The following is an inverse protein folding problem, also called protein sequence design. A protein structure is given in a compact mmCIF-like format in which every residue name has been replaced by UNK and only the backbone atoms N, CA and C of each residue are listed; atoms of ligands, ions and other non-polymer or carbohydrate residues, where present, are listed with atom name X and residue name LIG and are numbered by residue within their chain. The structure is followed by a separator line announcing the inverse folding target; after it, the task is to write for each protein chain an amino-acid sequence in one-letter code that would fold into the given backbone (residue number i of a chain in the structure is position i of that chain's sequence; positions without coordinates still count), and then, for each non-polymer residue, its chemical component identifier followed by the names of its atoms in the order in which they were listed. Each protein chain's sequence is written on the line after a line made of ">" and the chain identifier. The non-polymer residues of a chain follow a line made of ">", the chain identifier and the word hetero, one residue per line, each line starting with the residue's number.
data_IF_971243746607
#
_entry.id   IF_971243746607
#
_cell.length_a   1.000
_cell.length_b   1.000
_cell.length_c   1.000
_cell.angle_alpha   90.00
_cell.angle_beta   90.00
_cell.angle_gamma   90.00
#
_symmetry.space_group_name_H-M   'P 1'
#
loop_
_entity.id
_entity.type
_entity.pdbx_description
1 polymer ?
#
# COMPACT_ATOMS: atom_id res chain seq x y z
N UNK A 1 -50.69 -6.75 -53.09
CA UNK A 1 -50.97 -5.84 -51.89
C UNK A 1 -51.39 -6.41 -50.67
N UNK A 2 -50.08 -6.16 -49.80
CA UNK A 2 -50.02 -6.55 -48.31
C UNK A 2 -48.86 -6.20 -48.06
N UNK A 3 -48.33 -4.85 -47.47
CA UNK A 3 -46.95 -4.14 -47.13
C UNK A 3 -46.63 -4.79 -45.64
N UNK A 4 -45.79 -5.19 -45.75
CA UNK A 4 -44.56 -5.98 -44.73
C UNK A 4 -44.53 -4.96 -43.52
N UNK A 5 -45.08 -5.27 -42.27
CA UNK A 5 -45.16 -4.42 -40.96
C UNK A 5 -44.47 -4.32 -40.64
N UNK A 6 -42.86 -3.01 -39.94
CA UNK A 6 -42.29 -3.03 -39.75
C UNK A 6 -41.94 -3.50 -38.64
N UNK A 7 -41.43 -4.39 -38.48
CA UNK A 7 -40.67 -4.82 -37.07
C UNK A 7 -39.39 -3.61 -36.63
N UNK A 8 -40.05 -2.85 -35.31
CA UNK A 8 -39.72 -1.58 -34.70
C UNK A 8 -38.59 -2.35 -33.76
N UNK A 9 -37.55 -2.56 -34.06
CA UNK A 9 -36.10 -3.02 -33.29
C UNK A 9 -36.32 -1.19 -32.34
N UNK A 10 -36.09 -1.85 -31.21
CA UNK A 10 -36.50 -0.52 -30.42
C UNK A 10 -34.29 -0.90 -29.60
N UNK A 11 -33.14 -0.24 -30.41
CA UNK A 11 -32.40 -0.15 -30.23
C UNK A 11 -32.13 1.06 -29.46
N UNK A 12 -32.61 1.12 -28.06
CA UNK A 12 -32.22 1.98 -27.51
C UNK A 12 -30.63 1.86 -26.78
N UNK A 13 -29.59 2.15 -27.75
CA UNK A 13 -28.50 3.06 -27.29
C UNK A 13 -28.36 4.07 -27.05
N UNK A 14 -27.84 4.08 -25.51
CA UNK A 14 -27.91 4.89 -24.88
C UNK A 14 -27.85 4.52 -23.30
N UNK A 15 -26.74 3.85 -22.85
CA UNK A 15 -26.06 4.71 -21.84
C UNK A 15 -24.69 4.04 -21.53
N UNK A 16 -23.43 4.84 -22.67
CA UNK A 16 -22.13 5.17 -22.27
C UNK A 16 -22.21 5.93 -20.91
N UNK A 17 -21.14 5.03 -20.12
CA UNK A 17 -20.76 6.28 -18.99
C UNK A 17 -21.17 6.84 -17.72
N UNK A 18 -21.60 6.14 -16.66
CA UNK A 18 -21.52 5.90 -14.92
C UNK A 18 -20.15 5.29 -15.46
N UNK A 19 -19.45 4.75 -15.91
CA UNK A 19 -17.76 4.75 -15.21
C UNK A 19 -17.40 5.83 -14.14
N UNK A 20 -18.12 5.31 -12.96
CA UNK A 20 -16.89 5.63 -11.87
C UNK A 20 -15.71 5.27 -12.58
N UNK A 21 -15.27 6.70 -13.40
CA UNK A 21 -13.45 6.80 -13.37
C UNK A 21 -13.06 7.32 -12.06
N UNK A 22 -13.33 6.76 -11.02
CA UNK A 22 -12.00 6.71 -10.07
C UNK A 22 -10.90 6.19 -10.89
N UNK A 23 -10.50 7.55 -11.53
CA UNK A 23 -8.86 7.39 -11.64
C UNK A 23 -8.34 7.44 -10.33
N UNK A 24 -7.97 6.08 -9.69
CA UNK A 24 -6.72 6.37 -9.02
C UNK A 24 -5.89 6.95 -9.57
N UNK A 25 -5.70 7.97 -9.40
CA UNK A 25 -5.02 9.04 -9.34
C UNK A 25 -4.34 9.08 -8.12
N UNK A 26 -3.34 7.83 -8.02
CA UNK A 26 -2.63 7.71 -6.78
C UNK A 26 -1.49 9.11 -7.24
N UNK A 27 -2.33 10.67 -6.49
CA UNK A 27 -0.95 11.10 -6.79
C UNK A 27 -0.10 11.21 -5.40
N UNK A 28 0.68 11.03 -5.48
CA UNK A 28 1.91 10.95 -4.85
C UNK A 28 2.12 12.21 -4.43
N UNK A 29 1.52 13.75 -4.83
CA UNK A 29 1.34 14.66 -4.45
C UNK A 29 0.30 15.20 -3.26
N UNK A 30 -0.69 14.44 -3.17
CA UNK A 30 -1.53 14.35 -1.98
C UNK A 30 -1.31 14.40 -0.49
N UNK A 31 0.18 13.74 -0.41
CA UNK A 31 1.14 13.27 0.74
C UNK A 31 1.49 15.13 0.78
N UNK A 32 2.30 15.60 0.40
CA UNK A 32 2.76 17.01 0.06
C UNK A 32 1.61 17.96 0.74
N UNK A 33 0.76 17.87 0.33
CA UNK A 33 -0.61 18.72 1.20
C UNK A 33 -1.13 18.64 2.43
N UNK A 34 -0.47 17.12 3.46
CA UNK A 34 -0.75 17.15 4.21
C UNK A 34 0.83 16.91 5.33
N UNK A 35 1.47 17.60 6.11
CA UNK A 35 2.29 17.12 6.57
C UNK A 35 2.41 15.88 7.55
N UNK A 36 3.29 14.89 6.44
CA UNK A 36 3.04 13.70 7.20
C UNK A 36 4.29 13.27 8.49
N UNK A 37 3.58 13.02 9.38
CA UNK A 37 4.92 13.07 10.80
C UNK A 37 5.84 11.68 10.56
N UNK A 38 4.98 10.60 9.32
CA UNK A 38 5.84 9.12 8.95
C UNK A 38 7.15 9.16 8.87
N UNK A 39 7.92 10.30 8.10
CA UNK A 39 8.97 10.28 7.70
C UNK A 39 9.54 11.85 7.98
N UNK A 40 10.88 12.00 7.75
CA UNK A 40 11.78 13.16 7.81
C UNK A 40 11.63 13.74 6.33
N UNK A 41 12.20 12.86 5.35
CA UNK A 41 12.36 14.03 4.16
C UNK A 41 10.66 13.42 3.25
N UNK A 42 10.03 14.76 3.26
CA UNK A 42 8.80 14.56 2.47
C UNK A 42 8.49 14.01 1.40
N UNK A 43 9.79 14.84 0.32
CA UNK A 43 9.93 14.35 -0.85
C UNK A 43 10.31 12.87 -1.40
N UNK A 44 10.46 11.88 -0.11
CA UNK A 44 10.31 10.71 -0.53
C UNK A 44 9.52 10.22 -0.03
N UNK A 45 8.27 10.66 -0.93
CA UNK A 45 6.98 10.17 -0.63
C UNK A 45 6.85 8.22 -0.55
N UNK A 46 7.45 7.53 -1.05
CA UNK A 46 7.66 6.46 -1.32
C UNK A 46 7.80 5.55 0.26
N UNK A 47 9.10 6.46 1.16
CA UNK A 47 9.21 5.83 2.61
C UNK A 47 7.87 6.76 3.17
N UNK A 48 7.49 8.01 2.77
CA UNK A 48 6.67 8.35 3.87
C UNK A 48 5.33 7.56 3.42
N UNK A 49 4.62 7.06 2.45
CA UNK A 49 3.57 6.24 2.30
C UNK A 49 3.69 4.51 2.82
N UNK A 50 5.05 3.97 3.06
CA UNK A 50 5.40 2.68 3.71
C UNK A 50 5.58 2.80 5.01
N UNK A 51 6.08 3.97 5.68
CA UNK A 51 6.14 4.23 7.08
C UNK A 51 4.59 4.46 7.58
N UNK A 52 3.98 5.27 6.85
CA UNK A 52 2.67 5.34 7.41
C UNK A 52 1.69 3.79 7.85
N UNK A 53 2.25 3.02 6.71
CA UNK A 53 1.88 1.67 6.90
C UNK A 53 2.53 1.31 8.57
N UNK A 54 3.61 0.96 8.36
CA UNK A 54 4.37 0.23 9.79
C UNK A 54 4.12 1.23 10.88
N UNK A 55 4.14 2.39 11.12
CA UNK A 55 3.86 3.09 12.32
C UNK A 55 2.61 2.78 12.68
N UNK A 56 1.51 2.73 11.98
CA UNK A 56 0.13 2.30 12.28
C UNK A 56 -0.47 1.21 12.32
N UNK A 57 0.48 0.18 11.75
CA UNK A 57 -0.03 -1.36 11.72
C UNK A 57 0.96 -2.54 12.69
N UNK A 58 2.29 -1.57 13.07
CA UNK A 58 2.99 -2.33 13.81
C UNK A 58 3.58 -2.14 14.94
N UNK A 59 4.05 -0.81 15.24
CA UNK A 59 4.36 -0.31 16.29
C UNK A 59 3.43 -0.54 17.62
N UNK A 60 2.08 -0.43 17.52
CA UNK A 60 1.01 -0.72 18.74
C UNK A 60 1.36 -1.72 19.31
N UNK A 61 1.71 -2.31 18.28
CA UNK A 61 1.89 -4.31 18.90
C UNK A 61 3.60 -4.55 19.54
N UNK A 62 4.02 -3.82 19.12
CA UNK A 62 5.70 -3.57 19.00
C UNK A 62 6.73 -2.68 19.99
N UNK A 63 5.76 -2.45 21.00
CA UNK A 63 6.07 -1.64 22.05
C UNK A 63 6.91 -2.33 23.13
N UNK A 64 8.04 -2.10 23.20
CA UNK A 64 9.18 -2.57 24.72
C UNK A 64 10.18 -3.14 24.10
N UNK A 65 10.02 -4.02 23.40
CA UNK A 65 11.65 -5.18 22.62
C UNK A 65 11.57 -4.48 21.12
N UNK A 66 10.47 -3.86 20.28
CA UNK A 66 10.71 -3.09 18.99
C UNK A 66 10.51 -1.65 19.00
N UNK A 67 10.26 -1.54 20.47
CA UNK A 67 10.17 0.27 20.42
C UNK A 67 10.66 1.28 20.22
N UNK A 68 12.14 0.95 19.06
CA UNK A 68 12.97 2.00 18.53
C UNK A 68 12.41 1.99 16.95
N UNK A 69 11.43 1.38 16.73
CA UNK A 69 11.09 1.03 15.35
C UNK A 69 10.20 2.87 15.24
N UNK A 70 9.22 2.98 16.08
CA UNK A 70 8.59 4.27 15.87
C UNK A 70 9.28 5.50 15.79
N UNK A 71 10.51 5.36 16.35
CA UNK A 71 11.54 6.67 15.60
C UNK A 71 12.16 6.32 14.02
N UNK A 72 12.01 5.05 13.90
CA UNK A 72 12.72 4.66 11.72
C UNK A 72 11.60 6.07 11.03
N UNK A 73 12.40 6.98 10.60
CA UNK A 73 11.84 8.43 9.48
C UNK A 73 12.57 8.19 8.36
N UNK A 74 13.74 7.11 8.48
CA UNK A 74 14.35 7.42 7.02
C UNK A 74 14.71 6.08 6.86
N UNK A 75 15.47 5.98 5.45
CA UNK A 75 15.57 4.52 4.72
C UNK A 75 16.86 4.12 5.32
N UNK A 76 17.50 4.71 5.60
CA UNK A 76 18.83 4.85 6.19
C UNK A 76 18.57 3.81 7.56
N UNK A 77 17.52 4.32 8.82
CA UNK A 77 17.48 3.74 9.54
C UNK A 77 16.57 2.28 9.75
N UNK A 78 15.89 2.30 8.97
CA UNK A 78 15.46 1.17 8.24
C UNK A 78 16.44 -0.12 7.97
N UNK A 79 17.23 0.28 7.01
CA UNK A 79 18.30 -0.81 6.37
C UNK A 79 19.53 -0.96 7.99
N UNK A 80 20.22 0.11 8.49
CA UNK A 80 20.88 0.06 8.96
C UNK A 80 20.57 -0.79 10.38
N UNK A 81 18.88 -0.81 10.78
CA UNK A 81 18.75 -2.26 11.74
C UNK A 81 18.35 -3.52 11.12
N UNK A 82 18.98 -3.91 9.78
CA UNK A 82 18.82 -5.40 9.20
C UNK A 82 17.36 -5.96 8.68
N UNK A 83 15.94 -4.72 9.36
CA UNK A 83 15.10 -5.23 8.55
C UNK A 83 14.48 -5.34 7.60
N UNK A 84 15.22 -4.28 6.57
CA UNK A 84 15.15 -4.06 5.42
C UNK A 84 16.32 -4.61 4.25
N UNK A 85 16.27 -4.92 3.06
CA UNK A 85 17.41 -5.11 2.48
C UNK A 85 17.09 -4.39 1.09
N UNK A 86 17.29 -3.08 0.60
CA UNK A 86 17.60 -2.23 -0.22
C UNK A 86 17.43 -3.19 -1.84
N UNK A 87 16.45 -2.59 -2.45
CA UNK A 87 15.85 -3.38 -3.58
C UNK A 87 15.94 -5.21 -3.62
N UNK A 88 15.42 -5.46 -2.63
CA UNK A 88 15.00 -6.71 -2.81
C UNK A 88 14.09 -7.24 -1.52
N UNK A 89 12.66 -6.84 -1.62
CA UNK A 89 11.36 -7.10 -0.55
C UNK A 89 11.24 -8.91 -0.41
N UNK A 90 11.41 -9.87 -1.00
CA UNK A 90 11.61 -11.07 -0.30
C UNK A 90 12.48 -11.05 0.44
N UNK A 91 13.77 -10.82 0.30
CA UNK A 91 14.56 -10.63 1.32
C UNK A 91 14.75 -10.00 2.77
N UNK A 92 13.65 -8.86 2.67
CA UNK A 92 14.07 -7.94 3.83
C UNK A 92 12.52 -8.90 4.93
N UNK A 93 13.28 -8.64 6.21
CA UNK A 93 12.34 -8.90 7.22
C UNK A 93 11.07 -8.82 7.49
N UNK A 94 10.76 -6.98 7.39
CA UNK A 94 9.25 -6.48 7.09
C UNK A 94 8.52 -7.32 6.31
N UNK A 95 8.64 -8.21 4.79
CA UNK A 95 7.92 -8.49 4.18
C UNK A 95 7.90 -10.20 4.60
N UNK A 96 8.79 -10.25 4.98
CA UNK A 96 9.25 -11.80 5.42
C UNK A 96 8.07 -12.60 6.31
N UNK A 97 8.05 -11.05 7.36
CA UNK A 97 7.12 -11.50 8.61
C UNK A 97 5.53 -11.33 8.50
N UNK A 98 5.21 -10.47 6.96
CA UNK A 98 3.44 -9.72 6.71
C UNK A 98 3.44 -10.96 6.03
N UNK A 99 4.17 -11.83 5.01
CA UNK A 99 3.08 -12.87 4.00
C UNK A 99 3.72 -14.70 4.43
N UNK A 100 4.61 -14.32 5.80
CA UNK A 100 4.60 -15.87 6.54
C UNK A 100 5.20 -16.81 5.52
N UNK A 101 6.63 -16.21 4.89
CA UNK A 101 7.00 -17.07 4.03
C UNK A 101 7.66 -18.33 4.65
N UNK A 102 6.97 -19.36 5.20
CA UNK A 102 7.11 -20.71 5.61
C UNK A 102 7.65 -21.11 6.68
N UNK A 103 7.97 -19.59 7.53
CA UNK A 103 8.52 -20.08 9.01
C UNK A 103 7.81 -20.76 9.98
N UNK A 104 6.16 -20.98 9.95
CA UNK A 104 5.51 -21.30 10.85
C UNK A 104 4.72 -20.15 11.95
N UNK A 105 5.10 -19.24 11.77
CA UNK A 105 4.95 -18.15 12.74
C UNK A 105 3.58 -17.45 11.84
N UNK A 106 2.66 -16.78 13.13
CA UNK A 106 1.76 -16.23 12.27
C UNK A 106 2.14 -14.98 11.56
N UNK A 107 1.20 -14.96 10.79
CA UNK A 107 1.18 -13.15 9.47
C UNK A 107 0.84 -12.32 10.62
N UNK A 108 2.30 -10.99 10.60
CA UNK A 108 1.77 -9.80 11.00
C UNK A 108 0.83 -8.43 10.22
N UNK A 109 -0.10 -8.49 10.97
CA UNK A 109 0.06 -7.88 12.82
C UNK A 109 -0.73 -9.07 13.59
N UNK A 110 -0.11 -9.69 14.24
CA UNK A 110 -0.30 -10.83 15.06
C UNK A 110 -1.89 -10.37 15.78
N UNK A 111 -2.94 -10.78 15.74
CA UNK A 111 -4.58 -10.28 16.51
C UNK A 111 -5.15 -9.34 15.71
N UNK A 112 -4.68 -8.64 14.46
CA UNK A 112 -5.47 -7.73 14.24
C UNK A 112 -5.34 -8.16 12.60
N UNK A 113 -6.50 -7.33 11.63
CA UNK A 113 -6.14 -7.85 10.64
C UNK A 113 -5.24 -7.75 9.54
N UNK A 114 -5.07 -8.69 8.76
CA UNK A 114 -3.96 -8.82 8.29
C UNK A 114 -3.95 -7.05 7.13
N UNK A 115 -2.58 -6.89 6.71
CA UNK A 115 -2.90 -5.44 5.74
C UNK A 115 -3.63 -5.78 4.66
N UNK A 116 -4.03 -4.64 3.99
CA UNK A 116 -4.71 -4.86 2.26
C UNK A 116 -3.65 -4.97 1.52
N UNK A 117 -4.18 -5.23 0.44
CA UNK A 117 -3.19 -4.78 -0.89
C UNK A 117 -2.38 -3.99 -0.92
N UNK A 118 -3.12 -2.87 -1.12
CA UNK A 118 -3.09 -1.53 -1.32
C UNK A 118 -1.28 -1.27 0.09
N UNK A 119 -1.89 -1.78 0.52
CA UNK A 119 -0.82 -1.57 2.09
C UNK A 119 0.66 -2.18 2.17
N UNK A 120 -0.15 -3.33 1.69
CA UNK A 120 1.62 -4.66 1.03
C UNK A 120 2.17 -3.76 -0.25
N UNK A 121 1.31 -3.32 -0.88
CA UNK A 121 2.02 -2.67 -1.85
C UNK A 121 2.71 -1.50 -2.22
N UNK A 122 2.85 -0.48 -1.08
CA UNK A 122 3.27 0.43 -0.30
C UNK A 122 4.96 0.41 0.28
N UNK A 123 4.91 -1.17 1.05
CA UNK A 123 5.82 -1.25 1.41
C UNK A 123 6.66 -2.14 0.72
N UNK A 124 6.35 -3.06 -0.41
CA UNK A 124 7.10 -3.46 -1.58
C UNK A 124 7.46 -2.46 -2.51
N UNK A 125 6.76 -1.71 -2.57
CA UNK A 125 7.52 -0.55 -3.67
C UNK A 125 8.48 0.68 -3.39
N UNK A 126 8.15 0.93 -1.69
CA UNK A 126 9.62 1.59 -1.35
C UNK A 126 10.63 0.70 -1.39
N UNK A 127 10.47 -0.66 -0.61
CA UNK A 127 11.80 -1.30 -0.50
C UNK A 127 12.33 -1.63 -1.93
N UNK A 128 11.74 -1.99 -2.86
CA UNK A 128 12.14 -1.77 -4.63
C UNK A 128 12.80 -0.87 -4.88
N UNK A 129 12.59 0.40 -4.47
CA UNK A 129 12.70 1.69 -5.02
C UNK A 129 14.11 2.27 -4.35
N UNK A 130 14.56 1.35 -2.87
CA UNK A 130 15.75 1.70 -2.23
C UNK A 130 17.19 1.24 -2.87
#
# INVERSE_FOLDING_TARGET
>A
MKRIVSLKIYIVVATLVASCGQSFNSNTTDYLLLPSNYCEDQSNTSLCEANEVLQTKCTSCHEGYHDTWAAYSTNAAWIESGLVVAGNPAGSDVVIRLKNYGTGLTNMPKDAPALSQDEYDKIETWINSL
#
